data_IF_293198741089
#
_entry.id   IF_293198741089
#
_cell.length_a   1.000
_cell.length_b   1.000
_cell.length_c   1.000
_cell.angle_alpha   90.00
_cell.angle_beta   90.00
_cell.angle_gamma   90.00
#
_symmetry.space_group_name_H-M   'P 1'
#
loop_
_entity.id
_entity.type
_entity.pdbx_description
1 polymer ?
#
# COMPACT_ATOMS: atom_id res chain seq x y z
N UNK A 1 -5.03 0.87 27.90
CA UNK A 1 -3.92 0.22 27.28
C UNK A 1 -3.54 0.86 26.08
N UNK A 2 -2.72 1.66 25.67
CA UNK A 2 -2.07 2.31 24.84
C UNK A 2 -1.28 1.70 23.94
N UNK A 3 -2.35 1.23 22.81
CA UNK A 3 -2.00 0.19 21.72
C UNK A 3 -0.98 1.18 20.71
N UNK A 4 0.05 0.17 21.04
CA UNK A 4 0.80 0.81 20.16
C UNK A 4 0.62 1.53 18.70
N UNK A 5 1.03 2.62 18.16
CA UNK A 5 0.60 3.09 16.68
C UNK A 5 0.69 1.47 15.66
N UNK A 6 -0.64 1.71 14.56
CA UNK A 6 -0.27 0.69 13.83
C UNK A 6 0.87 1.37 12.82
N UNK A 7 1.59 -0.10 12.25
CA UNK A 7 2.95 -0.06 11.36
C UNK A 7 2.58 -0.23 10.04
N UNK A 8 2.41 0.64 8.86
CA UNK A 8 2.12 0.74 7.52
C UNK A 8 3.41 0.76 6.73
N UNK A 9 3.66 -0.56 6.48
CA UNK A 9 5.15 -0.74 5.20
C UNK A 9 4.67 -0.04 3.71
N UNK A 10 4.73 0.72 2.89
CA UNK A 10 4.62 1.78 1.64
C UNK A 10 5.56 0.97 0.54
N UNK A 11 5.30 0.05 -0.44
CA UNK A 11 5.95 -0.25 -1.45
C UNK A 11 5.82 0.57 -2.42
N UNK A 12 6.74 1.68 -2.75
CA UNK A 12 6.26 2.19 -3.75
C UNK A 12 7.51 2.69 -4.27
N UNK A 13 7.78 3.79 -4.74
CA UNK A 13 9.20 4.86 -4.80
C UNK A 13 9.70 5.30 -3.83
N UNK A 14 9.56 5.09 -2.63
CA UNK A 14 10.08 5.66 -1.62
C UNK A 14 8.93 7.04 -0.77
N UNK A 15 9.62 8.00 0.43
CA UNK A 15 8.80 8.59 1.00
C UNK A 15 9.61 9.93 1.12
N UNK A 16 9.12 11.09 0.58
CA UNK A 16 9.70 12.38 1.47
C UNK A 16 9.07 12.22 2.71
N UNK A 17 10.10 12.48 3.41
CA UNK A 17 9.97 12.54 5.49
C UNK A 17 9.97 14.00 5.51
N UNK A 18 10.24 15.29 4.26
CA UNK A 18 9.96 16.43 4.74
C UNK A 18 8.58 17.12 4.26
N UNK A 19 7.77 16.14 3.23
CA UNK A 19 6.23 16.77 3.14
C UNK A 19 5.11 16.58 4.48
N UNK A 20 4.89 17.82 4.27
CA UNK A 20 4.13 18.13 5.29
C UNK A 20 2.79 17.45 5.43
N UNK A 21 2.35 16.62 4.48
CA UNK A 21 1.24 15.68 4.51
C UNK A 21 1.12 14.12 5.05
N UNK A 22 2.75 13.93 5.02
CA UNK A 22 3.17 13.06 5.46
C UNK A 22 3.71 12.76 7.03
N UNK A 23 4.66 13.56 7.22
CA UNK A 23 5.11 13.74 9.04
C UNK A 23 5.51 11.82 9.22
N UNK A 24 6.31 12.28 10.38
CA UNK A 24 6.57 11.15 11.00
C UNK A 24 6.89 9.27 10.14
N UNK A 25 7.81 9.58 9.54
CA UNK A 25 8.35 8.57 8.77
C UNK A 25 8.95 7.60 9.59
N UNK A 26 8.76 6.25 10.43
CA UNK A 26 9.70 5.75 10.97
C UNK A 26 11.22 5.61 10.46
N UNK A 27 11.44 5.28 9.05
CA UNK A 27 12.22 4.95 8.42
C UNK A 27 12.05 4.12 7.41
N UNK A 28 13.16 3.35 6.59
CA UNK A 28 12.86 2.32 5.33
C UNK A 28 13.98 1.68 4.92
N UNK A 29 14.12 0.97 3.50
CA UNK A 29 14.92 0.26 2.57
C UNK A 29 14.66 0.98 1.19
N UNK A 30 15.89 1.09 0.84
CA UNK A 30 15.95 0.93 -0.60
C UNK A 30 16.32 -0.68 -0.82
N UNK A 31 15.47 -1.32 -2.38
CA UNK A 31 15.50 -2.20 -2.84
C UNK A 31 15.48 -2.31 -3.92
N UNK A 32 16.59 -3.06 -4.94
CA UNK A 32 16.84 -3.45 -5.64
C UNK A 32 17.15 -4.25 -6.27
N UNK A 33 16.96 -5.05 -8.00
CA UNK A 33 17.24 -6.47 -8.30
C UNK A 33 18.37 -5.99 -9.37
N UNK A 34 19.81 -6.08 -8.86
CA UNK A 34 20.55 -6.20 -10.13
C UNK A 34 21.61 -7.80 -10.18
N UNK A 35 22.13 -7.47 -11.10
CA UNK A 35 23.05 -8.40 -11.34
C UNK A 35 22.77 -9.41 -11.66
N UNK A 36 21.52 -10.07 -11.00
CA UNK A 36 21.00 -11.17 -10.74
C UNK A 36 20.79 -11.81 -8.89
N UNK A 37 21.12 -10.42 -8.30
CA UNK A 37 20.55 -10.39 -7.18
C UNK A 37 20.19 -9.51 -6.07
N UNK A 38 19.23 -9.63 -4.86
CA UNK A 38 18.45 -8.44 -4.59
C UNK A 38 19.42 -7.59 -3.63
N UNK A 39 19.71 -6.41 -3.28
CA UNK A 39 20.24 -5.98 -2.54
C UNK A 39 19.16 -4.71 -2.13
N UNK A 40 19.91 -4.63 -0.39
CA UNK A 40 18.99 -3.53 -0.13
C UNK A 40 19.85 -2.78 0.45
N UNK A 41 19.44 -1.29 0.70
CA UNK A 41 20.16 -0.23 0.96
C UNK A 41 19.54 0.75 1.59
N UNK A 42 20.20 1.82 2.67
CA UNK A 42 19.22 2.93 3.25
C UNK A 42 18.53 3.96 2.49
N UNK A 43 18.96 3.77 0.95
CA UNK A 43 18.24 5.03 0.33
C UNK A 43 16.34 4.80 -0.05
N UNK A 44 15.96 5.20 0.92
CA UNK A 44 14.27 5.04 0.92
C UNK A 44 13.70 5.85 0.93
N UNK A 45 14.65 7.13 0.67
CA UNK A 45 13.73 8.46 0.20
C UNK A 45 13.19 8.46 -1.07
N UNK A 46 12.02 9.29 -1.54
CA UNK A 46 11.17 9.44 -2.83
C UNK A 46 12.08 10.32 -3.68
N UNK A 47 12.25 9.46 -4.91
CA UNK A 47 12.75 10.56 -5.98
C UNK A 47 11.72 11.20 -7.11
N UNK A 48 10.17 10.40 -7.32
CA UNK A 48 9.36 10.50 -7.86
C UNK A 48 8.22 11.20 -8.01
N UNK A 49 8.00 11.04 -6.52
CA UNK A 49 6.95 11.78 -5.68
C UNK A 49 5.44 10.67 -5.85
N UNK A 50 5.87 9.82 -6.62
CA UNK A 50 4.46 8.92 -6.42
C UNK A 50 4.22 8.23 -4.61
N UNK A 51 5.50 7.60 -4.12
CA UNK A 51 5.13 7.01 -3.08
C UNK A 51 5.16 7.48 -1.71
N UNK A 52 5.51 9.12 -2.11
CA UNK A 52 4.89 10.04 -1.11
C UNK A 52 3.52 10.26 -1.26
N UNK A 53 2.67 10.25 -2.39
CA UNK A 53 1.12 10.53 -2.81
C UNK A 53 0.71 9.87 -1.75
N UNK A 54 1.00 8.68 -2.07
CA UNK A 54 0.80 7.11 -1.74
C UNK A 54 0.45 7.68 -0.07
N UNK A 55 1.90 7.61 0.24
CA UNK A 55 1.61 7.64 1.84
C UNK A 55 0.90 8.91 2.34
N UNK A 56 0.63 10.43 1.58
CA UNK A 56 0.33 11.20 2.65
C UNK A 56 -1.95 10.79 2.11
N UNK A 57 -2.04 10.21 1.13
CA UNK A 57 -3.49 9.32 1.10
C UNK A 57 -3.45 8.89 2.57
N UNK A 58 -2.60 7.76 2.70
CA UNK A 58 -2.73 6.70 3.78
C UNK A 58 -2.63 7.43 5.02
N UNK A 59 -1.91 8.96 4.89
CA UNK A 59 -1.77 9.92 6.53
C UNK A 59 -3.50 10.28 7.02
N UNK A 60 -4.14 10.77 5.35
CA UNK A 60 -4.79 11.47 6.08
C UNK A 60 -6.35 10.15 6.64
N UNK A 61 -6.21 8.88 6.20
CA UNK A 61 -7.08 8.43 7.15
C UNK A 61 -6.91 7.39 8.17
N UNK A 62 -5.09 7.51 8.59
CA UNK A 62 -4.87 6.90 9.82
C UNK A 62 -3.56 7.99 10.59
N UNK A 63 -4.02 8.98 10.99
CA UNK A 63 -2.94 10.28 10.85
C UNK A 63 -1.75 9.59 12.63
N UNK A 64 -2.59 8.65 13.41
CA UNK A 64 -1.28 7.81 14.18
C UNK A 64 -0.77 6.85 13.05
N UNK A 65 -0.73 6.32 12.19
CA UNK A 65 0.08 5.12 11.79
C UNK A 65 1.76 5.43 11.35
N UNK A 66 2.43 4.44 12.08
CA UNK A 66 3.52 4.99 11.45
C UNK A 66 3.96 3.72 10.47
N UNK A 67 4.73 5.03 9.35
CA UNK A 67 4.80 4.48 8.22
C UNK A 67 6.34 4.37 8.01
N UNK A 68 6.42 3.40 7.39
CA UNK A 68 8.27 2.49 6.76
C UNK A 68 7.69 2.67 5.06
N UNK A 69 9.14 3.22 4.92
CA UNK A 69 9.17 3.48 3.30
C UNK A 69 9.90 2.19 2.70
N UNK A 70 9.58 1.42 1.83
CA UNK A 70 10.32 0.22 1.29
C UNK A 70 10.15 0.71 -0.80
N UNK A 71 11.43 1.36 -0.93
CA UNK A 71 11.66 1.55 -1.77
C UNK A 71 11.62 0.71 -2.90
N UNK A 72 11.01 0.78 -3.94
CA UNK A 72 11.37 -0.22 -4.68
C UNK A 72 11.36 0.10 -6.39
N UNK A 73 11.14 1.24 -6.76
CA UNK A 73 10.93 1.74 -7.92
C UNK A 73 11.80 2.71 -7.32
N UNK A 74 12.56 3.12 -8.67
CA UNK A 74 14.09 3.86 -8.06
C UNK A 74 13.89 5.43 -9.80
N UNK A 75 13.60 4.71 -11.13
CA UNK A 75 13.68 5.52 -11.99
C UNK A 75 12.53 6.04 -12.41
N UNK A 76 11.65 4.58 -12.51
CA UNK A 76 10.07 4.67 -13.48
C UNK A 76 9.43 3.60 -12.42
N UNK A 77 8.07 3.84 -12.39
CA UNK A 77 7.51 3.03 -11.67
C UNK A 77 7.06 1.70 -11.95
N UNK A 78 8.46 0.78 -12.06
CA UNK A 78 8.88 -0.35 -12.40
C UNK A 78 9.37 -1.13 -11.63
N UNK A 79 8.79 -2.47 -10.93
CA UNK A 79 9.87 -3.31 -9.54
C UNK A 79 10.28 -4.39 -11.04
N UNK A 80 11.33 -5.29 -10.70
CA UNK A 80 11.46 -6.68 -10.76
C UNK A 80 10.76 -7.48 -9.50
N UNK A 81 10.16 -8.33 -9.83
CA UNK A 81 9.76 -9.30 -8.91
C UNK A 81 10.03 -9.67 -7.78
N UNK A 82 11.46 -9.93 -8.05
CA UNK A 82 12.36 -10.51 -7.12
C UNK A 82 12.72 -9.30 -6.02
N UNK A 83 12.60 -8.24 -6.27
CA UNK A 83 12.89 -6.79 -5.49
C UNK A 83 11.14 -6.65 -4.49
N UNK A 84 10.50 -7.06 -5.50
CA UNK A 84 9.00 -7.15 -4.66
C UNK A 84 8.35 -8.26 -3.92
N UNK A 85 9.04 -9.01 -3.94
CA UNK A 85 9.35 -10.35 -2.97
C UNK A 85 10.16 -10.08 -1.67
N UNK A 86 11.14 -9.52 -2.02
CA UNK A 86 11.89 -9.27 -1.01
C UNK A 86 11.64 -8.03 -0.11
N UNK A 87 10.61 -7.12 -0.99
CA UNK A 87 9.85 -5.97 0.00
C UNK A 87 8.67 -6.49 0.74
N UNK A 88 8.30 -7.50 0.58
CA UNK A 88 7.02 -8.44 0.92
C UNK A 88 7.97 -9.02 2.31
N UNK A 89 8.79 -9.73 2.08
CA UNK A 89 9.87 -10.46 3.53
C UNK A 89 10.47 -9.42 4.69
N UNK A 90 10.86 -8.32 3.95
CA UNK A 90 11.50 -6.91 4.77
C UNK A 90 10.47 -6.77 5.72
N UNK A 91 8.66 -6.44 5.13
CA UNK A 91 7.76 -6.18 6.06
C UNK A 91 7.05 -7.32 6.87
N UNK A 92 7.42 -8.58 6.72
CA UNK A 92 7.36 -9.85 7.82
C UNK A 92 8.81 -9.29 8.87
N UNK A 93 9.56 -9.62 8.75
CA UNK A 93 10.64 -9.33 9.39
C UNK A 93 10.86 -8.02 10.34
N UNK A 94 10.32 -6.62 9.89
CA UNK A 94 9.71 -5.59 10.36
C UNK A 94 8.53 -5.85 11.84
N UNK A 95 7.91 -6.85 11.35
CA UNK A 95 6.90 -7.15 12.31
C UNK A 95 5.78 -5.90 12.17
N UNK A 96 5.35 -5.46 10.38
CA UNK A 96 4.37 -4.83 9.75
C UNK A 96 2.91 -5.12 10.26
N UNK A 97 2.30 -4.25 10.35
CA UNK A 97 0.41 -4.66 10.90
C UNK A 97 0.04 -4.95 9.34
N UNK A 98 0.47 -4.12 8.41
CA UNK A 98 0.01 -3.54 7.30
C UNK A 98 1.13 -3.51 6.10
N UNK A 99 0.60 -3.88 4.59
CA UNK A 99 1.60 -3.71 3.76
C UNK A 99 0.78 -3.48 2.29
N UNK A 100 1.40 -1.89 2.14
CA UNK A 100 0.27 -1.58 0.83
C UNK A 100 1.70 -1.58 -0.43
N UNK A 101 0.65 -2.21 -1.30
CA UNK A 101 1.73 -2.57 -2.65
C UNK A 101 0.97 -1.73 -3.52
N UNK A 102 1.83 -0.72 -4.44
CA UNK A 102 1.22 -0.15 -4.86
C UNK A 102 1.42 -0.31 -6.77
N UNK A 103 1.58 -1.50 -6.66
CA UNK A 103 1.51 -2.19 -7.95
C UNK A 103 0.72 -3.85 -8.05
N UNK A 104 0.39 -4.22 -9.03
CA UNK A 104 -0.21 -5.81 -9.56
C UNK A 104 0.87 -6.35 -10.45
N UNK A 105 0.85 -7.79 -10.02
CA UNK A 105 1.43 -8.29 -11.43
C UNK A 105 0.88 -8.77 -12.09
N UNK A 106 1.60 -8.48 -13.34
CA UNK A 106 1.36 -8.23 -15.22
C UNK A 106 1.27 -9.63 -15.61
N UNK A 107 2.54 -10.38 -15.06
CA UNK A 107 3.59 -11.49 -15.74
C UNK A 107 2.77 -12.75 -14.96
N UNK A 108 1.93 -13.37 -15.48
CA UNK A 108 1.64 -14.47 -15.28
C UNK A 108 2.32 -16.31 -14.70
N UNK A 109 3.88 -15.89 -15.12
CA UNK A 109 4.44 -16.95 -14.51
C UNK A 109 5.41 -16.19 -13.21
N UNK A 110 4.65 -15.01 -12.66
CA UNK A 110 5.72 -14.76 -11.31
C UNK A 110 4.38 -14.37 -10.72
N UNK A 111 2.77 -14.54 -10.85
CA UNK A 111 2.05 -14.28 -10.41
C UNK A 111 1.60 -15.20 -8.86
N UNK A 112 2.21 -16.48 -9.26
CA UNK A 112 2.12 -17.40 -8.40
C UNK A 112 3.17 -16.94 -7.16
N UNK A 113 4.44 -16.79 -7.73
CA UNK A 113 5.27 -16.36 -6.44
C UNK A 113 4.56 -15.06 -5.52
N UNK A 114 4.12 -14.34 -6.10
CA UNK A 114 3.86 -12.93 -5.57
C UNK A 114 2.30 -13.71 -4.76
N UNK A 115 1.55 -14.39 -4.99
CA UNK A 115 0.62 -14.43 -4.25
C UNK A 115 0.42 -15.71 -3.35
N UNK A 116 1.67 -16.61 -3.71
CA UNK A 116 2.33 -16.88 -2.44
C UNK A 116 3.23 -16.41 -1.05
N UNK A 117 4.03 -15.26 -1.76
CA UNK A 117 4.33 -14.60 -0.55
C UNK A 117 3.57 -14.07 0.25
N UNK A 118 2.56 -13.34 -0.67
CA UNK A 118 1.44 -12.49 0.12
C UNK A 118 0.40 -13.43 1.31
N UNK A 119 -0.22 -14.99 0.81
CA UNK A 119 -0.05 -15.69 1.83
C UNK A 119 0.52 -15.42 3.05
N UNK A 120 1.77 -16.18 2.71
CA UNK A 120 2.75 -16.85 3.76
C UNK A 120 2.58 -14.78 5.17
N UNK A 121 3.39 -13.93 4.40
CA UNK A 121 2.67 -12.62 5.16
C UNK A 121 1.46 -12.04 5.68
N UNK A 122 0.55 -12.76 5.11
CA UNK A 122 -1.00 -12.83 5.98
C UNK A 122 -1.24 -14.08 7.14
N UNK A 123 -0.56 -14.90 6.92
CA UNK A 123 -0.44 -16.38 8.05
C UNK A 123 0.92 -15.55 8.95
N UNK A 124 1.78 -15.09 9.05
CA UNK A 124 2.58 -14.07 9.67
C UNK A 124 1.90 -12.65 10.31
N UNK A 125 0.37 -12.45 10.18
CA UNK A 125 0.28 -11.66 10.50
C UNK A 125 0.36 -10.23 10.11
N UNK A 126 0.79 -10.12 9.09
CA UNK A 126 1.08 -8.56 7.92
C UNK A 126 0.08 -8.98 6.81
N UNK A 127 -1.08 -8.07 6.99
CA UNK A 127 -1.97 -7.84 6.09
C UNK A 127 -1.51 -7.02 5.00
N UNK A 128 -1.66 -7.68 3.56
CA UNK A 128 -1.63 -7.45 2.23
C UNK A 128 -2.43 -6.61 1.65
N UNK A 129 -2.47 -5.15 1.37
CA UNK A 129 -3.11 -4.40 0.65
C UNK A 129 -2.20 -4.10 -1.27
N UNK A 130 -3.09 -4.62 -1.59
CA UNK A 130 -2.43 -4.72 -3.44
C UNK A 130 -3.58 -4.45 -4.41
N UNK A 131 -3.27 -3.86 -5.31
CA UNK A 131 -3.66 -3.84 -6.69
C UNK A 131 -4.24 -5.15 -7.13
N UNK A 132 -5.43 -5.61 -7.76
CA UNK A 132 -6.12 -6.37 -8.10
C UNK A 132 -5.29 -6.54 -9.41
N UNK A 133 -5.03 -8.13 -9.05
CA UNK A 133 -4.19 -8.53 -10.58
C UNK A 133 -4.93 -9.33 -11.72
N UNK A 134 -4.67 -9.83 -12.36
CA UNK A 134 -5.71 -10.98 -13.52
C UNK A 134 -6.62 -11.74 -12.34
N UNK A 135 -6.11 -12.35 -11.45
CA UNK A 135 -6.89 -13.60 -10.63
C UNK A 135 -7.52 -12.22 -9.15
N UNK A 136 -8.37 -12.91 -8.61
CA UNK A 136 -8.85 -12.31 -7.34
C UNK A 136 -8.67 -13.27 -6.38
N UNK A 137 -7.31 -13.13 -5.88
CA UNK A 137 -6.99 -13.72 -4.89
C UNK A 137 -7.33 -13.68 -3.61
N UNK A 138 -7.75 -14.87 -2.53
CA UNK A 138 -7.94 -14.85 -1.12
C UNK A 138 -6.77 -14.56 -0.59
N UNK A 139 -5.50 -14.39 -0.42
CA UNK A 139 -4.03 -13.93 -0.34
C UNK A 139 -3.96 -12.87 -0.32
N UNK A 140 -4.85 -11.58 -0.46
CA UNK A 140 -4.09 -10.44 0.07
C UNK A 140 -5.71 -9.32 -0.26
N UNK A 141 -5.88 -8.40 0.23
CA UNK A 141 -6.98 -7.70 0.09
C UNK A 141 -6.43 -6.95 -1.28
N UNK A 142 -7.25 -6.90 -2.45
CA UNK A 142 -7.39 -6.97 -3.59
C UNK A 142 -8.10 -5.67 -4.01
N UNK A 143 -7.82 -4.90 -4.67
CA UNK A 143 -8.07 -3.29 -4.79
C UNK A 143 -8.26 -3.03 -6.43
N UNK A 144 -9.36 -2.62 -6.65
CA UNK A 144 -9.09 -1.85 -7.78
C UNK A 144 -9.58 -0.45 -7.79
N UNK A 145 -9.28 0.27 -8.92
CA UNK A 145 -9.82 2.01 -9.12
C UNK A 145 -11.15 2.09 -9.52
N UNK A 146 -12.08 3.26 -9.07
CA UNK A 146 -13.34 3.11 -9.35
C UNK A 146 -13.39 4.92 -9.44
N UNK A 147 -13.68 5.30 -10.39
CA UNK A 147 -13.77 6.86 -11.01
C UNK A 147 -14.70 7.58 -10.01
N UNK A 148 -15.98 7.00 -10.20
CA UNK A 148 -16.95 7.57 -9.21
C UNK A 148 -17.40 7.63 -7.69
N UNK A 149 -15.96 7.17 -7.10
CA UNK A 149 -15.98 6.61 -5.26
C UNK A 149 -15.18 8.17 -5.36
N UNK A 150 -15.28 8.57 -4.20
CA UNK A 150 -14.53 9.60 -3.68
C UNK A 150 -14.04 9.37 -1.75
N UNK A 151 -12.99 10.05 -1.43
CA UNK A 151 -12.47 10.18 0.01
C UNK A 151 -12.37 8.85 0.75
N UNK A 152 -13.64 8.34 1.39
CA UNK A 152 -13.59 7.25 1.99
C UNK A 152 -14.34 6.23 1.55
N UNK A 153 -15.21 6.46 0.13
CA UNK A 153 -15.75 5.47 0.10
C UNK A 153 -15.17 4.45 -0.58
N UNK A 154 -15.87 2.96 -0.39
CA UNK A 154 -15.23 2.06 -1.12
C UNK A 154 -16.59 1.52 -1.27
N UNK A 155 -16.65 0.27 -2.14
CA UNK A 155 -17.21 -0.73 -3.04
C UNK A 155 -16.74 -1.96 -2.95
N UNK A 156 -18.01 -3.18 -2.25
CA UNK A 156 -17.23 -4.33 -2.10
C UNK A 156 -18.21 -5.13 -3.24
N UNK A 157 -16.85 -5.69 -4.07
CA UNK A 157 -17.72 -6.68 -4.58
C UNK A 157 -16.96 -7.80 -4.28
N UNK A 158 -17.71 -9.80 -4.02
CA UNK A 158 -17.16 -10.59 -3.89
C UNK A 158 -15.14 -10.76 -4.69
N UNK A 159 -14.76 -10.89 -3.29
CA UNK A 159 -13.25 -10.81 -3.45
C UNK A 159 -12.28 -9.53 -3.92
N UNK A 160 -12.44 -8.35 -4.16
CA UNK A 160 -12.57 -6.79 -4.79
C UNK A 160 -12.65 -6.32 -3.97
N UNK A 161 -12.11 -5.21 -3.67
CA UNK A 161 -12.93 -3.48 -3.46
C UNK A 161 -12.40 -2.72 -4.15
N UNK A 162 -12.93 -1.60 -4.26
CA UNK A 162 -13.34 -0.54 -5.14
C UNK A 162 -12.67 0.49 -4.61
N UNK A 163 -12.01 1.45 -5.09
CA UNK A 163 -11.88 2.90 -3.97
C UNK A 163 -11.22 3.98 -5.38
N UNK A 164 -11.81 5.19 -4.71
CA UNK A 164 -11.33 6.21 -5.13
C UNK A 164 -9.60 6.33 -5.77
N UNK A 165 -9.92 6.41 -6.50
CA UNK A 165 -8.25 6.69 -7.72
C UNK A 165 -7.59 7.96 -7.45
N UNK A 166 -7.93 8.79 -6.95
CA UNK A 166 -7.37 10.17 -6.87
C UNK A 166 -6.60 10.55 -5.56
N UNK A 167 -5.29 10.74 -5.74
CA UNK A 167 -4.65 11.04 -4.57
C UNK A 167 -5.43 12.45 -3.73
N UNK A 168 -5.09 12.45 -2.87
CA UNK A 168 -5.06 13.45 -1.47
C UNK A 168 -4.84 15.11 -2.08
N UNK A 169 -5.36 15.94 -2.27
CA UNK A 169 -5.14 17.19 -2.63
C UNK A 169 -4.08 17.85 -2.03
N UNK A 170 -2.81 18.24 -2.99
CA UNK A 170 -2.04 18.99 -2.59
C UNK A 170 -1.81 20.52 -3.08
N UNK A 171 -2.65 21.05 -1.94
CA UNK A 171 -2.65 22.82 -2.06
C UNK A 171 -3.56 22.75 -2.99
N UNK A 172 -3.48 23.91 -4.30
CA UNK A 172 -4.31 24.80 -5.41
C UNK A 172 -4.06 23.74 -6.78
N UNK A 173 -3.33 22.41 -6.52
CA UNK A 173 -3.18 22.18 -7.93
C UNK A 173 -4.28 21.22 -8.39
N UNK A 174 -4.91 21.80 -9.37
CA UNK A 174 -6.12 21.22 -10.03
C UNK A 174 -5.88 19.59 -10.15
N UNK A 175 -7.51 18.81 -9.72
CA UNK A 175 -7.02 17.43 -9.14
C UNK A 175 -6.34 16.33 -10.63
N UNK A 176 -6.95 16.43 -11.47
CA UNK A 176 -5.91 16.34 -12.88
C UNK A 176 -5.31 16.23 -13.25
N UNK A 177 -4.26 17.16 -12.51
CA UNK A 177 -3.02 17.53 -12.68
C UNK A 177 -2.03 16.49 -11.08
N UNK A 178 -2.71 16.21 -10.31
CA UNK A 178 -2.25 15.10 -9.16
C UNK A 178 -1.95 14.01 -9.34
N UNK A 179 -1.13 13.40 -8.37
CA UNK A 179 -1.51 11.75 -8.54
C UNK A 179 -2.69 11.09 -8.66
N UNK A 180 -2.73 10.02 -9.81
CA UNK A 180 -4.20 9.39 -9.80
C UNK A 180 -3.62 7.92 -10.43
N UNK A 181 -5.19 6.84 -10.13
CA UNK A 181 -4.83 5.61 -10.50
C UNK A 181 -4.63 4.08 -9.04
N UNK A 182 -4.77 3.03 -9.86
CA UNK A 182 -5.14 2.20 -9.08
C UNK A 182 -4.14 2.20 -7.36
N UNK A 183 -3.07 3.02 -7.70
CA UNK A 183 -2.12 2.87 -6.47
C UNK A 183 -2.90 3.45 -5.22
N UNK A 184 -3.63 4.70 -5.74
CA UNK A 184 -4.05 5.51 -4.61
C UNK A 184 -4.84 4.93 -4.35
N UNK A 185 -6.03 4.09 -4.82
CA UNK A 185 -7.40 3.54 -4.57
C UNK A 185 -6.78 2.54 -3.27
N UNK A 186 -5.66 1.55 -3.36
CA UNK A 186 -4.59 0.54 -2.77
C UNK A 186 -4.38 1.65 -1.70
N UNK A 187 -4.25 2.94 -1.62
CA UNK A 187 -3.61 3.89 -0.35
C UNK A 187 -5.24 3.98 0.48
N UNK A 188 -5.88 4.37 -0.21
CA UNK A 188 -6.84 4.47 0.50
C UNK A 188 -7.78 3.42 1.51
N UNK A 189 -7.89 2.63 0.78
CA UNK A 189 -7.74 1.15 1.77
C UNK A 189 -7.09 0.26 2.69
N UNK A 190 -5.67 0.89 2.15
CA UNK A 190 -4.76 0.72 3.47
C UNK A 190 -5.13 1.84 4.02
N UNK A 191 -4.95 3.27 4.16
CA UNK A 191 -5.21 3.75 5.25
C UNK A 191 -6.74 3.79 6.31
N UNK A 192 -7.77 3.18 5.09
CA UNK A 192 -9.02 2.80 6.16
C UNK A 192 -8.36 1.73 6.84
N UNK A 193 -7.76 0.64 7.09
CA UNK A 193 -7.65 -0.58 7.18
C UNK A 193 -7.00 0.00 8.46
N UNK A 194 -6.12 0.54 8.21
CA UNK A 194 -4.60 1.02 9.34
C UNK A 194 -5.70 1.69 10.55
N UNK A 195 -6.78 2.94 10.21
CA UNK A 195 -7.64 3.28 10.89
C UNK A 195 -8.29 2.16 11.64
N UNK A 196 -8.97 1.06 11.06
CA UNK A 196 -9.70 -0.09 11.59
C UNK A 196 -9.10 -1.10 12.74
N UNK A 197 -7.67 -1.03 12.21
CA UNK A 197 -6.94 -1.60 13.35
C UNK A 197 -7.02 -1.31 14.51
N UNK A 198 -6.44 0.32 14.19
CA UNK A 198 -5.96 1.32 15.19
C UNK A 198 -7.59 1.50 16.62
N UNK A 199 -8.78 0.69 15.99
CA UNK A 199 -9.82 0.50 16.56
C UNK A 199 -10.02 -0.49 17.44
N UNK A 200 -9.19 -1.41 17.19
CA UNK A 200 -9.14 -3.15 18.15
C UNK A 200 -10.08 -4.20 16.40
N UNK A 201 -10.53 -3.31 15.37
CA UNK A 201 -10.76 -4.39 14.54
C UNK A 201 -10.00 -5.39 14.04
N UNK A 202 -10.48 -6.32 14.44
CA UNK A 202 -9.56 -7.80 13.72
C UNK A 202 -9.55 -8.47 12.24
N UNK A 203 -10.80 -8.03 11.89
CA UNK A 203 -11.40 -8.69 10.88
C UNK A 203 -11.72 -8.08 9.67
N UNK A 204 -10.39 -7.20 8.83
CA UNK A 204 -10.38 -6.34 8.04
C UNK A 204 -11.28 -6.28 6.95
N UNK A 205 -11.18 -7.75 6.19
CA UNK A 205 -12.10 -8.04 5.09
C UNK A 205 -13.28 -7.88 5.30
N UNK A 206 -14.12 -8.30 6.55
CA UNK A 206 -15.60 -8.36 6.92
C UNK A 206 -15.86 -6.76 7.46
N UNK A 207 -15.01 -6.28 8.08
CA UNK A 207 -15.07 -4.32 8.54
C UNK A 207 -14.93 -3.58 7.51
N UNK A 208 -14.27 -4.11 6.24
CA UNK A 208 -14.50 -3.27 5.07
C UNK A 208 -15.89 -3.38 3.70
N UNK A 209 -15.64 -4.75 3.59
CA UNK A 209 -16.78 -5.52 3.21
C UNK A 209 -18.36 -4.41 4.44
N UNK A 210 -18.56 -4.54 5.01
CA UNK A 210 -19.61 -3.42 6.07
C UNK A 210 -19.68 -1.91 5.68
N UNK A 211 -18.21 -1.13 5.49
CA UNK A 211 -18.44 0.13 5.25
C UNK A 211 -19.20 0.43 3.76
N UNK A 212 -19.21 -0.86 2.90
CA UNK A 212 -19.50 -1.00 1.55
C UNK A 212 -20.72 0.05 1.65
N UNK A 213 -20.97 1.21 0.98
CA UNK A 213 -22.12 1.78 1.29
C UNK A 213 -23.16 1.25 -0.39
N UNK A 214 -24.01 0.40 0.57
CA UNK A 214 -25.22 -0.59 0.10
C UNK A 214 -25.90 0.87 -1.11
N UNK A 215 -25.26 0.73 -2.36
CA UNK A 215 -26.37 1.34 -3.39
C UNK A 215 -27.07 0.32 -4.56
#
# INVERSE_FOLDING_TARGET
MSSRPVRVGIVDSGINPRDRQVVAVEGGVGIRFRDGRVERDSSWEDLLGHGTAVAATIRGHAPAASLFSIRVFHRRLEAHMEAVLDAIDWGVEQRLDLLNLSLGCTNREKEAAFVSACARAMDLGVTVVSAAGTSVESSFIAVAADSELEGEEIRFEPGLLRASPWARPRGVLPREKNFHGTSLAVAHVTGIAARLLSRGERSLREALSRMSSGR
#
